data_IF_591875603052
#
_entry.id   IF_591875603052
#
_cell.length_a   1.000
_cell.length_b   1.000
_cell.length_c   1.000
_cell.angle_alpha   90.00
_cell.angle_beta   90.00
_cell.angle_gamma   90.00
#
_symmetry.space_group_name_H-M   'P 1'
#
loop_
_entity.id
_entity.type
_entity.pdbx_description
1 polymer ?
#
# COMPACT_ATOMS: atom_id res chain seq x y z
N UNK A 1 -1.56 -24.38 -12.35
CA UNK A 1 -2.74 -24.36 -12.25
C UNK A 1 -3.41 -22.98 -11.51
N UNK A 2 -4.13 -22.15 -12.24
CA UNK A 2 -4.76 -21.38 -11.75
C UNK A 2 -6.13 -21.71 -10.48
N UNK A 3 -5.53 -21.12 -8.98
CA UNK A 3 -6.17 -20.88 -8.36
C UNK A 3 -7.56 -20.39 -8.04
N UNK A 4 -9.09 -21.19 -7.97
CA UNK A 4 -10.30 -20.16 -8.04
C UNK A 4 -10.18 -18.60 -7.24
N UNK A 5 -10.66 -17.49 -7.61
CA UNK A 5 -10.95 -16.33 -6.79
C UNK A 5 -11.15 -16.64 -5.02
N UNK A 6 -12.11 -17.84 -5.08
CA UNK A 6 -12.71 -17.89 -3.82
C UNK A 6 -12.09 -19.10 -3.39
N UNK A 7 -10.96 -19.84 -3.20
CA UNK A 7 -10.02 -20.92 -3.18
C UNK A 7 -8.55 -19.69 -2.43
N UNK A 8 -8.56 -18.98 -3.04
CA UNK A 8 -7.51 -18.06 -2.46
C UNK A 8 -7.45 -16.58 -1.85
N UNK A 9 -9.04 -16.70 -1.62
CA UNK A 9 -9.61 -16.02 -0.52
C UNK A 9 -10.20 -16.79 0.91
N UNK A 10 -9.68 -17.80 0.50
CA UNK A 10 -9.91 -18.93 1.80
C UNK A 10 -8.58 -19.43 2.19
N UNK A 11 -7.72 -18.88 1.90
CA UNK A 11 -6.04 -19.59 1.78
C UNK A 11 -5.91 -18.21 3.29
N UNK A 12 -5.85 -19.32 4.25
CA UNK A 12 -5.44 -18.52 5.85
C UNK A 12 -4.49 -17.54 5.60
N UNK A 13 -3.52 -17.37 4.72
CA UNK A 13 -2.33 -16.23 5.08
C UNK A 13 -3.09 -15.64 4.53
N UNK A 14 -3.93 -15.48 2.96
CA UNK A 14 -4.50 -14.49 2.45
C UNK A 14 -5.66 -13.21 3.40
N UNK A 15 -6.37 -14.15 4.42
CA UNK A 15 -7.02 -13.97 5.17
C UNK A 15 -6.37 -12.91 6.46
N UNK A 16 -5.20 -13.45 6.90
CA UNK A 16 -4.53 -12.85 7.43
C UNK A 16 -4.56 -11.20 7.23
N UNK A 17 -3.77 -11.48 5.90
CA UNK A 17 -2.94 -10.36 5.26
C UNK A 17 -4.03 -9.14 5.12
N UNK A 18 -5.05 -10.00 5.16
CA UNK A 18 -6.68 -8.75 4.34
C UNK A 18 -7.43 -8.41 5.88
N UNK A 19 -7.08 -8.95 7.24
CA UNK A 19 -7.06 -8.19 8.17
C UNK A 19 -6.31 -7.03 8.37
N UNK A 20 -4.83 -7.49 8.45
CA UNK A 20 -4.16 -6.45 8.81
C UNK A 20 -4.00 -5.14 7.83
N UNK A 21 -4.31 -5.30 6.31
CA UNK A 21 -4.73 -4.04 5.93
C UNK A 21 -5.50 -3.63 5.93
N UNK A 22 -6.69 -4.21 6.58
CA UNK A 22 -8.15 -3.25 7.16
C UNK A 22 -8.10 -2.79 8.03
N UNK A 23 -6.85 -3.46 9.23
CA UNK A 23 -6.81 -2.39 9.87
C UNK A 23 -6.21 -1.98 9.87
N UNK A 24 -5.08 -1.17 8.87
CA UNK A 24 -4.31 0.17 8.63
C UNK A 24 -5.30 0.91 8.21
N UNK A 25 -6.28 0.41 7.14
CA UNK A 25 -7.56 0.88 6.30
C UNK A 25 -8.03 2.02 7.14
N UNK A 26 -7.93 1.73 8.48
CA UNK A 26 -9.13 1.96 9.17
C UNK A 26 -8.33 3.11 10.19
N UNK A 27 -7.10 3.27 10.42
CA UNK A 27 -6.19 4.11 11.00
C UNK A 27 -6.53 5.95 10.44
N UNK A 28 -7.11 6.95 11.33
CA UNK A 28 -6.59 8.50 10.84
C UNK A 28 -5.29 8.23 9.87
N UNK A 29 -4.17 8.08 10.49
CA UNK A 29 -3.10 8.60 9.75
C UNK A 29 -3.14 7.56 8.42
N UNK A 30 -3.88 6.98 8.38
CA UNK A 30 -3.99 6.14 6.90
C UNK A 30 -4.34 7.04 5.54
N UNK A 31 -5.40 8.01 5.69
CA UNK A 31 -6.00 8.88 5.06
C UNK A 31 -4.87 8.67 3.04
N UNK A 32 -3.67 9.65 3.63
CA UNK A 32 -2.88 9.82 2.26
C UNK A 32 -2.35 8.62 1.37
N UNK A 33 -2.76 7.40 2.15
CA UNK A 33 -2.07 6.48 1.52
C UNK A 33 -3.51 5.33 1.04
N UNK A 34 -4.61 6.07 1.37
CA UNK A 34 -5.71 4.91 1.18
C UNK A 34 -5.60 4.98 -0.95
N UNK A 35 -5.49 5.85 -1.07
CA UNK A 35 -5.59 5.98 -3.15
C UNK A 35 -4.23 6.30 -3.88
N UNK A 36 -3.94 5.86 -4.75
CA UNK A 36 -2.80 6.51 -5.64
C UNK A 36 -2.83 7.78 -5.64
N UNK A 37 -1.51 8.52 -5.28
CA UNK A 37 -1.01 9.69 -5.53
C UNK A 37 -1.48 9.96 -6.48
N UNK A 38 -2.24 11.13 -7.05
CA UNK A 38 -2.87 11.66 -8.22
C UNK A 38 -1.49 13.37 -8.09
N UNK A 39 -0.42 12.57 -8.46
CA UNK A 39 0.76 13.62 -8.84
C UNK A 39 0.33 14.89 -10.02
N UNK A 40 -0.56 14.33 -10.72
CA UNK A 40 -1.17 15.39 -11.77
C UNK A 40 -2.09 16.36 -11.18
N UNK A 41 -3.12 15.88 -10.62
CA UNK A 41 -3.95 16.88 -9.95
C UNK A 41 -3.14 17.82 -8.83
N UNK A 42 -2.55 17.33 -8.00
CA UNK A 42 -1.64 17.85 -7.35
C UNK A 42 -0.62 18.70 -7.16
N UNK A 43 0.05 18.48 -9.26
CA UNK A 43 1.08 19.49 -9.47
C UNK A 43 2.19 18.99 -9.20
N UNK A 44 2.51 17.87 -8.52
CA UNK A 44 3.64 17.45 -8.51
C UNK A 44 4.28 16.62 -9.07
N UNK A 45 4.88 17.53 -10.58
CA UNK A 45 5.65 16.62 -11.91
C UNK A 45 7.04 16.38 -11.07
N UNK A 46 7.49 16.25 -10.29
CA UNK A 46 8.80 15.67 -9.36
C UNK A 46 8.07 14.01 -9.07
N UNK A 47 7.23 13.74 -8.69
CA UNK A 47 6.73 12.70 -8.41
C UNK A 47 6.81 11.29 -9.26
N UNK A 48 6.59 11.20 -10.37
CA UNK A 48 7.32 9.92 -11.65
C UNK A 48 8.79 10.11 -11.70
N UNK A 49 9.76 11.33 -11.07
CA UNK A 49 10.64 11.10 -11.55
C UNK A 49 11.65 10.67 -10.01
N UNK A 50 10.67 11.05 -9.13
CA UNK A 50 11.53 10.48 -7.23
C UNK A 50 11.49 9.26 -7.50
N UNK A 51 9.69 8.88 -7.33
CA UNK A 51 9.20 7.44 -7.05
C UNK A 51 9.13 6.39 -8.08
N UNK A 52 10.05 5.88 -8.15
CA UNK A 52 10.21 4.47 -9.26
C UNK A 52 9.01 3.62 -9.47
N UNK A 53 8.68 3.14 -8.45
CA UNK A 53 7.11 2.25 -8.04
C UNK A 53 6.42 3.27 -7.13
N UNK A 54 5.42 3.62 -7.75
CA UNK A 54 4.03 4.23 -6.74
C UNK A 54 3.14 2.82 -6.17
N UNK A 55 2.96 3.20 -4.58
CA UNK A 55 2.40 2.20 -4.52
C UNK A 55 1.11 2.69 -3.27
N UNK A 56 0.31 2.30 -3.00
CA UNK A 56 -1.11 2.57 -2.42
C UNK A 56 -2.09 1.27 -1.28
N UNK A 57 -2.50 1.53 -0.27
CA UNK A 57 -3.64 0.50 0.24
C UNK A 57 -4.61 0.28 -0.64
N UNK A 58 -5.35 0.91 -1.23
CA UNK A 58 -6.09 0.37 -2.36
C UNK A 58 -5.47 -0.54 -3.49
N UNK A 59 -4.39 -0.15 -3.99
CA UNK A 59 -3.62 -1.30 -5.12
C UNK A 59 -3.32 -2.37 -4.16
N UNK A 60 -2.64 -2.30 -2.98
CA UNK A 60 -2.70 -3.38 -2.52
C UNK A 60 -4.14 -4.50 -2.03
N UNK A 61 -4.72 -3.55 -1.67
CA UNK A 61 -6.23 -4.09 -1.57
C UNK A 61 -6.72 -5.64 -2.97
N UNK A 62 -6.47 -4.77 -4.40
CA UNK A 62 -6.59 -5.27 -5.57
C UNK A 62 -5.84 -6.30 -5.84
N UNK A 63 -4.84 -6.04 -5.82
CA UNK A 63 -3.66 -7.21 -5.44
C UNK A 63 -3.69 -8.37 -4.80
N UNK A 64 -4.12 -8.37 -3.36
CA UNK A 64 -4.59 -9.06 -2.46
C UNK A 64 -6.06 -9.98 -2.91
N UNK A 65 -6.66 -9.25 -3.34
CA UNK A 65 -8.20 -9.84 -3.95
C UNK A 65 -8.30 -10.41 -5.37
N UNK A 66 -7.13 -10.25 -6.21
CA UNK A 66 -7.07 -10.73 -7.03
C UNK A 66 -5.65 -11.63 -7.27
N UNK A 67 -5.38 -12.22 -6.09
CA UNK A 67 -3.89 -13.32 -5.87
C UNK A 67 -2.58 -12.81 -6.42
N UNK A 68 -2.71 -11.76 -6.68
CA UNK A 68 -0.91 -11.19 -7.06
C UNK A 68 0.19 -11.67 -5.88
N UNK A 69 -0.41 -12.10 -5.30
CA UNK A 69 0.89 -12.32 -3.89
C UNK A 69 0.41 -14.16 -3.77
N UNK A 70 1.63 -14.06 -4.15
CA UNK A 70 2.50 -15.87 -3.74
C UNK A 70 2.72 -15.89 -2.32
N UNK A 71 3.00 -15.05 -2.06
CA UNK A 71 3.81 -15.16 -0.86
C UNK A 71 3.35 -13.95 0.38
N UNK A 72 3.35 -14.46 1.77
CA UNK A 72 3.26 -13.24 2.34
C UNK A 72 4.15 -11.65 2.53
N UNK A 73 5.40 -11.77 2.30
CA UNK A 73 6.67 -11.18 2.03
C UNK A 73 6.31 -10.33 0.90
N UNK A 74 5.64 -10.32 -0.43
CA UNK A 74 5.82 -9.71 -1.39
C UNK A 74 4.52 -8.79 -1.29
N UNK A 75 3.16 -9.00 -0.22
CA UNK A 75 2.05 -8.32 0.63
C UNK A 75 3.21 -7.39 1.47
N UNK A 76 3.60 -7.96 2.24
CA UNK A 76 4.42 -6.75 3.02
C UNK A 76 5.67 -6.10 2.45
N UNK A 77 6.11 -6.61 1.29
CA UNK A 77 7.26 -5.70 0.57
C UNK A 77 6.32 -4.43 0.58
N UNK A 78 5.18 -4.22 -0.33
CA UNK A 78 4.28 -3.47 -0.88
C UNK A 78 3.87 -2.59 0.04
N UNK A 79 2.98 -3.02 1.32
CA UNK A 79 2.84 -2.08 2.24
C UNK A 79 4.39 -1.38 3.06
N UNK A 80 4.98 -2.02 3.04
CA UNK A 80 6.63 -0.88 3.32
C UNK A 80 6.72 -0.19 2.31
N UNK A 81 6.75 -0.32 1.09
CA UNK A 81 6.97 0.30 -0.06
C UNK A 81 5.94 1.72 -0.08
N UNK A 82 4.51 1.77 0.20
CA UNK A 82 4.05 2.70 0.39
C UNK A 82 4.58 3.94 1.22
N UNK A 83 4.93 3.34 2.55
CA UNK A 83 5.69 4.20 3.67
C UNK A 83 7.32 4.73 3.38
N UNK A 84 7.93 3.89 2.41
CA UNK A 84 9.25 4.79 1.70
C UNK A 84 8.96 5.31 0.73
N UNK A 85 7.79 5.23 -0.24
CA UNK A 85 7.92 6.53 -1.22
C UNK A 85 7.36 7.57 -0.46
N UNK A 86 6.35 7.23 0.53
CA UNK A 86 6.03 8.76 1.41
C UNK A 86 7.25 9.37 2.09
N UNK A 87 7.72 8.68 2.84
CA UNK A 87 9.18 9.53 3.33
C UNK A 87 10.07 9.66 2.20
N UNK A 88 10.32 9.01 1.08
CA UNK A 88 11.62 9.71 0.07
C UNK A 88 10.68 10.61 -0.75
N UNK A 89 9.42 11.57 -0.95
CA UNK A 89 9.23 12.40 -1.50
C UNK A 89 8.89 13.99 -0.81
N UNK A 90 8.60 13.38 0.35
CA UNK A 90 8.27 14.10 1.56
C UNK A 90 9.34 14.63 2.41
N UNK A 91 9.13 15.94 2.66
CA UNK A 91 9.95 16.34 4.04
C UNK A 91 9.83 15.64 5.26
N UNK A 92 11.32 15.67 6.46
CA UNK A 92 10.90 14.76 7.29
C UNK A 92 9.73 15.58 8.53
N UNK A 93 9.57 17.20 8.40
CA UNK A 93 8.69 17.92 9.36
C UNK A 93 7.40 17.03 8.61
N UNK A 94 7.34 16.77 7.60
CA UNK A 94 6.15 17.07 6.64
C UNK A 94 4.88 16.25 7.78
N UNK A 95 3.78 16.03 7.92
CA UNK A 95 2.58 15.08 8.20
C UNK A 95 2.82 14.04 7.73
N UNK A 96 2.25 14.25 6.30
CA UNK A 96 2.57 12.83 5.70
C UNK A 96 3.98 11.56 5.56
N UNK A 97 5.66 12.61 6.00
CA UNK A 97 6.44 11.20 6.49
C UNK A 97 5.99 10.84 8.00
N UNK A 98 5.53 11.66 8.84
CA UNK A 98 5.09 11.43 10.54
C UNK A 98 4.19 10.63 10.37
N UNK A 99 2.96 10.67 9.53
CA UNK A 99 2.23 9.85 9.63
C UNK A 99 2.68 8.25 8.73
N UNK A 100 3.41 8.05 7.93
CA UNK A 100 4.09 7.06 7.55
C UNK A 100 4.79 6.54 8.38
N UNK A 101 5.62 7.26 9.41
CA UNK A 101 6.55 6.66 10.62
C UNK A 101 5.97 5.62 11.61
N UNK A 102 4.35 6.18 11.75
CA UNK A 102 3.19 5.30 12.92
C UNK A 102 2.80 3.83 12.03
N UNK A 103 2.35 4.00 10.72
CA UNK A 103 2.14 2.93 10.29
C UNK A 103 2.91 1.68 10.74
N UNK A 104 2.18 0.32 10.60
CA UNK A 104 3.47 -0.88 10.74
C UNK A 104 3.69 -1.40 9.62
#
# INVERSE_FOLDING_TARGET
KRVSKAAALAHPQISACRAALAAVQRDEAAEPFLDPVDWRGLGLPLYPQIISRPMDLGTIEKKLLSGRYSEVSEFKADVELVWQNAQTFNTDESWIYLAAGKLP
#
